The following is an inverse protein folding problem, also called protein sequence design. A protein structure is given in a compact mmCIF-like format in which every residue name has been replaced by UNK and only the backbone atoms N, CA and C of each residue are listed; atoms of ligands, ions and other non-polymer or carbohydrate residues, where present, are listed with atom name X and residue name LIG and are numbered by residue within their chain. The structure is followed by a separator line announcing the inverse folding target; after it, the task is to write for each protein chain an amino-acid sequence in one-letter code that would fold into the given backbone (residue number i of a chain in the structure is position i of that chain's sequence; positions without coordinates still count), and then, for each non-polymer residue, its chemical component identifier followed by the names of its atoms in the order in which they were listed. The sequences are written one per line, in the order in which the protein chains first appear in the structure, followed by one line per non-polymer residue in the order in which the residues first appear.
data_IF_203153369803
#
_entry.id   IF_203153369803
#
_cell.length_a   1.000
_cell.length_b   1.000
_cell.length_c   1.000
_cell.angle_alpha   90.00
_cell.angle_beta   90.00
_cell.angle_gamma   90.00
#
_symmetry.space_group_name_H-M   'P 1'
#
loop_
_entity.id
_entity.type
_entity.pdbx_description
1 polymer ?
#
# COMPACT_ATOMS: atom_id res chain seq x y z
N UNK A 1 -15.98 20.01 46.10
CA UNK A 1 -15.45 18.44 47.30
C UNK A 1 -14.39 18.22 46.53
N UNK A 2 -13.17 18.63 47.38
CA UNK A 2 -11.27 18.46 46.86
C UNK A 2 -11.01 17.35 47.03
N UNK A 3 -10.09 16.77 46.44
CA UNK A 3 -9.22 15.37 46.77
C UNK A 3 -9.53 14.19 46.86
N UNK A 4 -8.69 13.50 45.64
CA UNK A 4 -8.59 12.15 45.65
C UNK A 4 -7.52 11.84 46.04
N UNK A 5 -7.73 10.45 47.11
CA UNK A 5 -6.17 10.30 47.92
C UNK A 5 -5.40 9.03 46.75
N UNK A 6 -4.48 9.37 46.87
CA UNK A 6 -3.60 8.77 46.24
C UNK A 6 -3.16 7.22 46.85
N UNK A 7 -2.87 6.72 46.19
CA UNK A 7 -2.30 5.41 46.58
C UNK A 7 -1.24 4.64 45.91
N UNK A 8 0.32 4.48 46.42
CA UNK A 8 0.76 4.08 45.35
C UNK A 8 1.40 3.11 45.38
N UNK A 9 1.59 1.85 44.64
CA UNK A 9 2.49 0.96 45.14
C UNK A 9 3.41 0.25 43.43
N UNK A 10 4.63 0.65 44.22
CA UNK A 10 5.80 0.08 43.00
C UNK A 10 6.11 -1.17 42.61
N UNK A 11 6.21 -2.03 41.64
CA UNK A 11 6.90 -3.11 41.20
C UNK A 11 7.85 -2.75 40.18
N UNK A 12 9.28 -3.30 40.38
CA UNK A 12 10.10 -3.24 39.31
C UNK A 12 11.01 -4.49 38.74
N UNK A 13 10.49 -4.82 37.66
CA UNK A 13 10.71 -6.32 37.25
C UNK A 13 11.88 -5.65 35.87
N UNK A 14 12.99 -5.94 36.47
CA UNK A 14 14.04 -5.76 35.54
C UNK A 14 14.43 -7.37 35.01
N UNK A 15 14.14 -7.53 33.43
CA UNK A 15 14.95 -8.92 33.14
C UNK A 15 15.68 -8.86 31.94
N UNK A 16 16.96 -8.69 31.60
CA UNK A 16 18.17 -8.71 30.47
C UNK A 16 17.74 -9.99 30.08
N UNK A 17 18.07 -9.56 28.61
CA UNK A 17 18.60 -10.97 27.26
C UNK A 17 19.05 -10.12 26.21
N UNK A 18 20.16 -10.32 26.73
CA UNK A 18 20.77 -10.15 24.94
C UNK A 18 21.38 -9.27 24.04
N UNK A 19 21.77 -9.16 23.35
CA UNK A 19 22.00 -8.94 21.46
C UNK A 19 22.77 -7.80 21.16
N UNK A 20 23.79 -7.86 21.87
CA UNK A 20 25.02 -6.57 20.73
C UNK A 20 25.36 -7.58 19.16
N UNK A 21 25.28 -6.49 18.88
CA UNK A 21 25.88 -6.92 17.24
C UNK A 21 26.30 -5.67 16.54
N UNK A 22 27.49 -5.34 16.91
CA UNK A 22 28.59 -4.02 16.57
C UNK A 22 29.36 -5.08 15.50
N UNK A 23 29.74 -4.26 14.36
CA UNK A 23 30.67 -5.59 13.39
C UNK A 23 30.23 -5.86 12.28
N UNK A 24 30.46 -5.05 11.01
CA UNK A 24 32.04 -4.49 10.14
C UNK A 24 31.32 -4.13 9.32
N UNK A 25 31.90 -2.61 8.39
CA UNK A 25 33.18 -2.84 7.43
C UNK A 25 32.64 -3.62 6.60
N UNK A 26 32.29 -2.06 5.48
CA UNK A 26 33.26 -1.80 4.59
C UNK A 26 33.27 -2.59 3.13
N UNK A 27 32.96 -1.61 1.91
CA UNK A 27 33.45 -1.55 0.98
C UNK A 27 34.36 -2.76 0.20
N UNK A 28 34.18 -3.04 -1.12
CA UNK A 28 34.85 -3.75 -1.92
C UNK A 28 34.05 -4.24 -3.04
N UNK A 29 34.22 -3.30 -4.00
CA UNK A 29 35.47 -2.93 -5.52
C UNK A 29 34.47 -4.19 -6.79
N UNK A 30 34.01 -3.50 -7.82
CA UNK A 30 34.91 -3.66 -9.02
C UNK A 30 35.00 -4.64 -9.78
N UNK A 31 34.52 -5.46 -10.35
CA UNK A 31 35.30 -6.20 -11.38
C UNK A 31 34.53 -6.31 -13.06
N UNK A 32 35.39 -5.51 -13.71
CA UNK A 32 35.27 -4.99 -15.09
C UNK A 32 36.42 -6.20 -15.61
N UNK A 33 35.32 -6.81 -16.60
CA UNK A 33 36.46 -7.70 -17.23
C UNK A 33 36.61 -8.31 -18.97
N UNK A 34 36.50 -7.38 -19.65
CA UNK A 34 36.38 -7.68 -20.56
C UNK A 34 37.40 -8.58 -21.55
N UNK A 35 36.82 -9.35 -22.37
CA UNK A 35 37.70 -10.10 -23.88
C UNK A 35 37.01 -10.26 -24.15
N UNK A 36 36.83 -9.91 -25.81
CA UNK A 36 36.09 -10.25 -26.71
C UNK A 36 36.52 -11.89 -27.57
N UNK A 37 35.62 -12.48 -28.43
CA UNK A 37 36.67 -12.91 -29.76
C UNK A 37 35.22 -13.15 -30.84
N UNK A 38 35.53 -12.41 -32.31
CA UNK A 38 34.62 -12.27 -33.18
C UNK A 38 34.70 -13.07 -34.00
N UNK A 39 32.90 -13.42 -34.40
CA UNK A 39 32.67 -13.80 -35.40
C UNK A 39 32.16 -15.21 -36.35
N UNK A 40 31.37 -16.00 -36.89
CA UNK A 40 31.78 -15.60 -38.11
C UNK A 40 30.03 -15.23 -38.58
N UNK A 41 29.64 -14.38 -39.79
CA UNK A 41 28.66 -14.11 -40.70
C UNK A 41 27.86 -15.07 -41.23
N UNK A 42 26.90 -15.46 -40.10
CA UNK A 42 25.41 -15.95 -41.04
C UNK A 42 24.65 -14.76 -41.37
N UNK A 43 23.92 -15.59 -42.44
CA UNK A 43 22.89 -14.78 -43.58
C UNK A 43 21.66 -13.78 -42.68
N UNK A 44 21.51 -12.51 -43.24
CA UNK A 44 20.57 -11.78 -42.75
C UNK A 44 19.25 -12.54 -43.12
N UNK A 45 18.56 -13.04 -42.03
CA UNK A 45 17.26 -13.11 -42.00
C UNK A 45 16.56 -11.77 -41.59
N UNK A 46 15.72 -11.29 -42.89
CA UNK A 46 15.17 -9.83 -42.55
C UNK A 46 13.38 -10.93 -41.57
N UNK A 47 13.86 -10.31 -40.31
CA UNK A 47 12.40 -11.13 -40.02
C UNK A 47 12.19 -9.45 -39.53
N UNK A 48 10.90 -9.09 -40.69
CA UNK A 48 9.84 -8.36 -40.33
C UNK A 48 9.09 -9.24 -39.35
N UNK A 49 9.37 -9.28 -38.14
CA UNK A 49 8.75 -9.39 -36.71
C UNK A 49 8.00 -8.28 -36.47
N UNK A 50 6.63 -8.14 -37.48
CA UNK A 50 5.39 -7.65 -36.94
C UNK A 50 5.67 -7.42 -35.33
N UNK A 51 5.85 -5.98 -34.81
CA UNK A 51 6.45 -5.74 -33.38
C UNK A 51 4.50 -6.09 -33.34
N UNK A 52 4.36 -7.17 -32.49
CA UNK A 52 2.63 -7.15 -31.81
C UNK A 52 2.77 -6.07 -31.01
N UNK A 53 1.44 -4.88 -31.05
CA UNK A 53 1.29 -4.19 -30.96
C UNK A 53 1.29 -4.39 -29.08
N UNK A 54 2.14 -4.53 -28.42
CA UNK A 54 1.94 -4.77 -27.02
C UNK A 54 0.79 -3.84 -26.50
N UNK A 55 0.44 -5.91 -26.24
CA UNK A 55 -0.86 -6.68 -25.40
C UNK A 55 -1.47 -5.03 -24.61
N UNK A 56 -2.85 -4.74 -25.02
CA UNK A 56 -3.19 -3.47 -24.17
C UNK A 56 -3.08 -3.61 -22.58
N UNK A 57 -2.97 -2.69 -21.99
CA UNK A 57 -2.47 -2.56 -20.52
C UNK A 57 -3.41 -4.03 -19.64
N UNK A 58 -2.31 -4.82 -19.24
CA UNK A 58 -2.70 -6.47 -18.38
C UNK A 58 -3.95 -5.94 -17.82
N UNK A 59 -5.25 -6.69 -17.86
CA UNK A 59 -6.58 -6.96 -17.20
C UNK A 59 -5.70 -6.72 -15.90
N UNK A 60 -6.27 -5.85 -14.85
CA UNK A 60 -5.17 -5.70 -13.65
C UNK A 60 -5.93 -6.66 -12.61
N UNK A 61 -5.00 -7.80 -12.46
CA UNK A 61 -5.34 -8.96 -11.72
C UNK A 61 -4.97 -8.71 -10.14
N UNK A 62 -6.26 -7.75 -9.69
CA UNK A 62 -6.18 -7.21 -7.99
C UNK A 62 -6.31 -8.02 -7.52
N UNK A 63 -6.78 -9.52 -7.43
CA UNK A 63 -6.76 -10.75 -7.07
C UNK A 63 -5.22 -11.12 -6.25
N UNK A 64 -4.49 -10.86 -7.41
CA UNK A 64 -2.92 -11.69 -7.20
C UNK A 64 -2.32 -10.42 -6.11
N UNK A 65 -2.89 -9.64 -5.71
CA UNK A 65 -2.34 -8.56 -3.89
C UNK A 65 -2.77 -9.51 -3.11
N UNK A 66 -3.64 -9.85 -3.13
CA UNK A 66 -4.79 -10.48 -1.71
C UNK A 66 -3.30 -11.31 -0.79
N UNK A 67 -3.44 -11.47 0.13
CA UNK A 67 -2.62 -11.92 1.41
C UNK A 67 -1.46 -11.44 1.17
N UNK A 68 -0.94 -10.37 0.04
CA UNK A 68 -0.37 -9.69 0.16
C UNK A 68 0.26 -8.38 1.21
N UNK A 69 0.81 -7.59 1.13
CA UNK A 69 1.36 -6.45 2.48
C UNK A 69 0.94 -4.60 0.77
N UNK A 70 0.48 -3.84 1.18
CA UNK A 70 0.29 -2.82 -0.14
C UNK A 70 1.99 -2.57 -0.64
N UNK A 71 2.72 -2.81 0.00
CA UNK A 71 4.53 -2.26 -0.25
C UNK A 71 4.93 -3.27 -0.38
N UNK A 72 4.12 -4.90 -0.67
CA UNK A 72 4.72 -5.96 -1.33
C UNK A 72 4.60 -6.02 -3.13
N UNK A 73 5.88 -5.95 -3.56
CA UNK A 73 5.71 -5.81 -4.97
C UNK A 73 4.70 -7.11 -5.69
N UNK A 74 3.75 -7.15 -6.26
CA UNK A 74 3.45 -8.07 -7.10
C UNK A 74 3.79 -8.03 -8.55
N UNK A 75 4.56 -9.24 -9.50
CA UNK A 75 5.48 -8.70 -10.77
C UNK A 75 5.92 -7.74 -10.90
N UNK A 76 6.50 -6.93 -9.73
CA UNK A 76 7.70 -6.05 -9.91
C UNK A 76 6.80 -4.83 -10.01
N UNK A 77 5.54 -4.56 -8.83
CA UNK A 77 4.62 -3.10 -9.12
C UNK A 77 4.04 -3.52 -7.54
N UNK A 78 4.22 -2.50 -6.56
CA UNK A 78 3.51 -2.53 -5.04
C UNK A 78 1.79 -2.09 -5.61
N UNK A 79 1.19 -1.81 -4.56
CA UNK A 79 -0.74 -1.94 -4.79
C UNK A 79 -0.54 -0.35 -5.12
N UNK A 80 -0.05 0.53 -4.25
CA UNK A 80 0.51 2.32 -4.84
C UNK A 80 0.60 2.46 -6.12
N UNK A 81 1.17 1.69 -6.51
CA UNK A 81 1.93 2.01 -7.55
C UNK A 81 1.39 1.80 -8.71
N UNK A 82 0.34 1.04 -8.62
CA UNK A 82 -0.45 -0.35 -9.52
C UNK A 82 -1.43 0.78 -11.04
N UNK A 83 -0.65 1.28 -11.82
CA UNK A 83 -1.43 1.81 -12.50
C UNK A 83 -3.16 1.88 -12.47
N UNK A 84 -3.69 1.05 -12.49
CA UNK A 84 -4.78 0.46 -12.52
C UNK A 84 -5.45 1.54 -10.85
N UNK A 85 -4.95 0.88 -9.91
CA UNK A 85 -5.19 1.38 -8.70
C UNK A 85 -5.14 3.03 -8.42
N UNK A 86 -3.77 3.75 -9.20
CA UNK A 86 -4.06 5.16 -9.32
C UNK A 86 -5.21 5.43 -10.24
N UNK A 87 -5.42 5.18 -11.22
CA UNK A 87 -6.75 5.58 -12.41
C UNK A 87 -7.76 5.53 -11.43
N UNK A 88 -8.31 4.09 -10.43
CA UNK A 88 -9.46 4.02 -9.74
C UNK A 88 -9.37 5.60 -8.70
N UNK A 89 -8.60 5.81 -8.09
CA UNK A 89 -8.33 6.64 -6.77
C UNK A 89 -8.09 8.08 -7.68
N UNK A 90 -7.83 8.55 -8.50
CA UNK A 90 -8.12 9.85 -9.40
C UNK A 90 -9.27 9.91 -9.93
N UNK A 91 -10.25 8.55 -10.33
CA UNK A 91 -11.86 8.38 -10.71
C UNK A 91 -12.20 8.73 -9.30
N UNK A 92 -12.33 8.46 -8.31
CA UNK A 92 -13.34 8.30 -7.08
C UNK A 92 -12.62 9.49 -6.51
N UNK A 93 -11.69 10.42 -5.56
CA UNK A 93 -11.10 11.29 -5.22
C UNK A 93 -10.76 12.60 -5.72
N UNK A 94 -11.87 13.26 -5.56
CA UNK A 94 -11.96 14.99 -5.99
C UNK A 94 -10.77 15.84 -5.66
N UNK A 95 -10.38 15.43 -3.99
CA UNK A 95 -9.63 16.11 -3.32
C UNK A 95 -7.93 15.99 -3.21
N UNK A 96 -7.33 16.65 -3.76
CA UNK A 96 -5.73 16.31 -4.30
C UNK A 96 -5.36 16.51 -3.20
N UNK A 97 -5.35 16.90 -1.88
CA UNK A 97 -4.36 16.79 -1.05
C UNK A 97 -5.30 15.43 -0.11
N UNK A 98 -6.32 14.99 -0.60
CA UNK A 98 -7.15 13.47 0.22
C UNK A 98 -6.05 12.80 -0.73
N UNK A 99 -6.36 12.54 -1.99
CA UNK A 99 -5.65 11.79 -2.88
C UNK A 99 -4.05 11.65 -2.33
N UNK A 100 -3.47 12.11 -2.60
CA UNK A 100 -2.20 12.41 -1.95
C UNK A 100 -1.83 11.77 -0.44
N UNK A 101 -2.58 12.00 0.78
CA UNK A 101 -2.58 11.43 1.90
C UNK A 101 -3.05 10.30 1.88
N UNK A 102 -3.77 9.27 0.62
CA UNK A 102 -3.76 7.88 0.83
C UNK A 102 -2.67 7.14 0.12
N UNK A 103 -2.23 8.11 -1.45
CA UNK A 103 -1.19 7.20 -1.59
C UNK A 103 0.02 7.44 -1.37
N UNK A 104 0.86 8.32 -0.89
CA UNK A 104 2.22 9.01 -0.55
C UNK A 104 2.11 8.85 1.23
N UNK A 105 1.27 8.73 2.01
CA UNK A 105 1.70 8.95 3.84
C UNK A 105 1.86 6.93 3.90
N UNK A 106 3.22 7.16 4.16
CA UNK A 106 4.00 6.13 4.53
C UNK A 106 2.69 5.59 6.33
N UNK A 107 2.67 4.21 6.23
CA UNK A 107 2.18 4.03 7.59
C UNK A 107 2.02 2.65 7.82
N UNK A 108 1.68 1.67 8.94
CA UNK A 108 1.34 0.68 9.21
C UNK A 108 0.30 0.33 8.30
N UNK A 109 0.40 -1.05 7.73
CA UNK A 109 -0.71 -1.98 6.96
C UNK A 109 -0.68 -2.97 7.10
N UNK A 110 -2.27 -3.64 6.63
CA UNK A 110 -2.81 -4.84 7.07
C UNK A 110 -2.15 -5.57 5.92
N UNK A 111 -2.15 -6.76 5.65
CA UNK A 111 -2.31 -7.65 4.34
C UNK A 111 -3.78 -7.02 3.79
N UNK A 112 -3.85 -7.24 2.16
CA UNK A 112 -4.62 -7.17 1.84
C UNK A 112 -5.58 -7.94 1.47
N UNK A 113 -7.08 -7.82 1.81
CA UNK A 113 -8.09 -9.06 2.07
C UNK A 113 -9.15 -8.84 0.99
N UNK A 114 -9.83 -10.09 0.90
CA UNK A 114 -10.91 -9.61 0.40
C UNK A 114 -12.75 -9.63 1.37
N UNK A 115 -12.91 -8.19 1.54
CA UNK A 115 -13.80 -7.74 1.47
C UNK A 115 -15.19 -7.32 0.73
N UNK A 116 -16.49 -8.12 1.63
CA UNK A 116 -17.92 -7.87 0.19
C UNK A 116 -17.37 -7.74 -1.19
N UNK A 117 -16.26 -8.86 -1.50
CA UNK A 117 -15.79 -9.35 -2.49
C UNK A 117 -15.17 -8.33 -3.37
N UNK A 118 -14.52 -7.55 -2.57
CA UNK A 118 -13.52 -6.10 -3.07
C UNK A 118 -12.28 -6.55 -2.76
N UNK A 119 -11.39 -6.54 -3.72
CA UNK A 119 -9.94 -5.88 -3.37
C UNK A 119 -9.74 -5.00 -2.50
N UNK A 120 -9.27 -5.17 -0.72
CA UNK A 120 -9.49 -4.16 -0.02
C UNK A 120 -8.02 -4.03 0.20
N UNK A 121 -7.12 -2.83 0.71
CA UNK A 121 -5.91 -2.60 1.05
C UNK A 121 -6.46 -1.75 2.45
N UNK A 122 -6.09 -1.59 3.32
CA UNK A 122 -6.05 -0.63 5.08
C UNK A 122 -4.87 -0.33 5.21
N UNK A 123 -4.49 0.66 5.29
CA UNK A 123 -3.50 1.62 5.95
C UNK A 123 -3.86 2.48 7.29
N UNK A 124 -3.17 3.24 7.71
CA UNK A 124 -3.38 4.50 8.63
C UNK A 124 -2.10 5.07 9.09
N UNK A 125 -2.00 6.06 9.35
CA UNK A 125 -1.01 7.58 9.62
C UNK A 125 -0.18 6.54 10.72
N UNK A 126 1.03 6.64 10.76
CA UNK A 126 2.40 5.88 11.62
C UNK A 126 1.68 7.10 12.88
N UNK A 127 2.08 6.44 14.03
CA UNK A 127 1.86 6.65 15.28
C UNK A 127 0.18 7.39 15.13
N UNK A 128 -0.75 7.28 14.74
CA UNK A 128 -1.64 7.80 14.79
C UNK A 128 -2.78 7.22 14.32
N UNK A 129 -2.73 5.61 14.40
CA UNK A 129 -3.17 4.99 13.38
C UNK A 129 -5.04 4.96 13.78
N UNK A 130 -5.74 4.82 14.74
CA UNK A 130 -7.31 4.81 15.64
C UNK A 130 -7.33 6.21 15.67
N UNK A 131 -6.96 7.06 15.34
CA UNK A 131 -7.30 8.69 14.64
C UNK A 131 -7.67 8.47 13.24
N UNK A 132 -6.53 8.20 12.44
CA UNK A 132 -6.53 8.11 11.02
C UNK A 132 -6.09 7.27 10.22
N UNK A 133 -7.09 6.29 9.39
CA UNK A 133 -7.02 5.51 9.17
C UNK A 133 -7.72 5.63 7.66
N UNK A 134 -7.52 4.94 6.09
CA UNK A 134 -8.13 4.74 5.13
C UNK A 134 -7.85 3.54 4.54
N UNK A 135 -8.68 2.94 4.25
CA UNK A 135 -9.03 1.78 3.25
C UNK A 135 -9.27 1.89 2.08
N UNK A 136 -9.02 1.24 0.66
CA UNK A 136 -9.19 1.59 -0.67
C UNK A 136 -9.31 0.19 -1.14
N UNK A 137 -10.86 0.14 -1.43
CA UNK A 137 -11.61 -1.19 -1.94
C UNK A 137 -11.72 -0.98 -3.62
N UNK A 138 -11.10 -1.99 -3.85
CA UNK A 138 -11.09 -2.08 -5.60
C UNK A 138 -12.70 -3.09 -6.04
N UNK A 139 -13.20 -2.81 -6.54
CA UNK A 139 -14.37 -4.15 -7.39
C UNK A 139 -13.27 -4.72 -8.35
N UNK A 140 -12.76 -6.13 -7.80
CA UNK A 140 -12.08 -6.49 -9.16
C UNK A 140 -12.35 -7.08 -11.00
N UNK A 141 -14.16 -6.89 -10.64
CA UNK A 141 -14.49 -6.82 -11.89
C UNK A 141 -14.55 -5.97 -12.90
N UNK A 142 -14.69 -4.60 -12.29
CA UNK A 142 -14.68 -3.61 -13.00
C UNK A 142 -13.84 -2.53 -12.67
N UNK A 143 -12.83 -2.88 -11.96
CA UNK A 143 -11.63 -1.65 -11.36
C UNK A 143 -12.27 -0.46 -10.70
N UNK A 144 -13.45 0.03 -10.09
CA UNK A 144 -14.56 0.46 -9.39
C UNK A 144 -13.65 0.94 -8.31
N UNK A 145 -13.16 1.89 -7.49
CA UNK A 145 -12.63 1.97 -6.36
C UNK A 145 -14.19 2.67 -5.29
N UNK A 146 -14.16 1.88 -4.38
CA UNK A 146 -14.70 2.77 -3.22
C UNK A 146 -13.39 2.85 -2.10
N UNK A 147 -13.31 4.05 -1.04
CA UNK A 147 -13.05 4.60 -0.65
C UNK A 147 -13.22 5.57 1.04
N UNK A 148 -12.95 4.24 2.22
CA UNK A 148 -13.05 4.93 3.36
C UNK A 148 -11.81 5.32 4.19
N UNK A 149 -12.06 6.73 4.31
CA UNK A 149 -11.65 7.91 4.90
C UNK A 149 -11.96 8.21 6.95
N UNK A 150 -10.77 7.71 7.52
CA UNK A 150 -11.57 7.75 8.92
C UNK A 150 -10.38 9.18 9.49
N UNK A 151 -11.14 10.32 10.03
CA UNK A 151 -9.91 10.83 10.75
C UNK A 151 -10.53 11.86 12.02
N UNK A 152 -10.32 11.46 12.81
CA UNK A 152 -10.81 11.86 14.72
C UNK A 152 -11.06 12.84 14.61
N UNK A 153 -10.13 14.03 13.87
CA UNK A 153 -9.95 15.55 14.08
C UNK A 153 -11.11 15.96 13.48
N UNK A 154 -11.98 15.18 12.40
CA UNK A 154 -13.09 15.68 11.77
C UNK A 154 -14.30 15.71 12.12
N UNK A 155 -14.32 13.92 12.53
CA UNK A 155 -15.60 13.19 12.92
C UNK A 155 -14.79 12.38 13.75
N UNK A 156 -15.46 11.92 15.26
CA UNK A 156 -15.07 11.00 16.05
C UNK A 156 -15.78 9.40 15.85
N UNK A 157 -16.49 9.75 15.43
CA UNK A 157 -17.56 8.82 15.27
C UNK A 157 -17.72 8.10 14.05
N UNK A 158 -17.76 9.31 12.50
CA UNK A 158 -18.13 8.54 10.99
C UNK A 158 -16.64 8.77 10.38
N UNK A 159 -17.14 7.90 9.19
CA UNK A 159 -16.16 8.04 8.13
C UNK A 159 -16.16 8.41 7.09
N UNK A 160 -15.46 9.39 6.33
CA UNK A 160 -15.86 9.89 4.79
C UNK A 160 -15.67 8.30 3.70
N UNK A 161 -16.68 8.54 2.91
CA UNK A 161 -16.91 7.08 2.25
C UNK A 161 -17.06 7.56 0.41
N UNK A 162 -16.11 7.51 -0.07
CA UNK A 162 -15.66 8.57 -0.98
C UNK A 162 -16.17 7.57 -2.37
N UNK A 163 -17.27 6.90 -2.91
CA UNK A 163 -17.58 6.65 -4.08
C UNK A 163 -17.39 6.06 -5.48
N UNK A 164 -17.63 5.09 -6.33
CA UNK A 164 -16.86 5.59 -7.60
C UNK A 164 -18.00 5.75 -8.06
N UNK A 165 -17.79 7.12 -8.91
CA UNK A 165 -18.56 7.71 -9.67
C UNK A 165 -18.58 9.18 -8.94
N UNK A 166 -17.31 9.35 -7.95
CA UNK A 166 -17.37 10.65 -7.21
C UNK A 166 -18.78 11.10 -6.11
N UNK A 167 -19.93 10.02 -5.76
CA UNK A 167 -20.25 10.35 -4.52
C UNK A 167 -19.96 10.26 -3.51
N UNK A 168 -20.10 11.18 -2.51
CA UNK A 168 -19.62 11.09 -0.95
C UNK A 168 -20.84 10.67 -0.07
N UNK A 169 -20.36 10.57 1.46
CA UNK A 169 -21.40 9.78 2.16
C UNK A 169 -20.62 9.75 4.10
N UNK A 170 -21.08 9.90 4.94
CA UNK A 170 -20.77 9.67 5.72
C UNK A 170 -21.08 8.37 6.62
N UNK A 171 -20.51 7.31 7.34
CA UNK A 171 -20.86 6.50 7.78
C UNK A 171 -20.38 6.20 8.98
N UNK A 172 -21.21 5.72 9.77
CA UNK A 172 -20.55 5.25 11.34
C UNK A 172 -19.46 4.21 11.46
N UNK A 173 -18.92 4.52 12.43
CA UNK A 173 -17.15 3.93 12.63
C UNK A 173 -15.83 4.30 12.15
N UNK A 174 -15.34 3.88 11.78
CA UNK A 174 -14.13 4.04 11.00
C UNK A 174 -13.57 3.12 9.99
N UNK A 175 -12.65 3.11 9.49
CA UNK A 175 -12.00 2.11 8.20
C UNK A 175 -11.60 0.89 8.55
N UNK A 176 -11.51 0.09 9.86
CA UNK A 176 -11.06 -1.12 10.08
C UNK A 176 -12.33 -2.06 9.54
N UNK A 177 -11.88 -3.20 8.60
CA UNK A 177 -12.77 -4.35 8.64
C UNK A 177 -11.96 -5.81 9.03
N UNK A 178 -11.47 -5.64 10.33
CA UNK A 178 -11.50 -6.95 10.83
C UNK A 178 -12.66 -6.84 12.15
N UNK A 179 -13.55 -8.01 11.65
CA UNK A 179 -14.26 -8.88 12.37
C UNK A 179 -13.49 -8.99 13.50
#
# INVERSE_FOLDING_TARGET
MTIRLLLVTVAVATLAACGTNAGEGAAGESGAGEDGVAAPAGPAVSADADADPAAPATTANFAAYVGKYPFDAVNGVSWNDNPAVKAALAATIKDSALLKTITDTPGPSAPIELVDGKVTAWACEQHNCGPHQWAVLIDPATGAADVCYFNEATSATEARWLLAGGKEEQRAGNCSFAD
#
